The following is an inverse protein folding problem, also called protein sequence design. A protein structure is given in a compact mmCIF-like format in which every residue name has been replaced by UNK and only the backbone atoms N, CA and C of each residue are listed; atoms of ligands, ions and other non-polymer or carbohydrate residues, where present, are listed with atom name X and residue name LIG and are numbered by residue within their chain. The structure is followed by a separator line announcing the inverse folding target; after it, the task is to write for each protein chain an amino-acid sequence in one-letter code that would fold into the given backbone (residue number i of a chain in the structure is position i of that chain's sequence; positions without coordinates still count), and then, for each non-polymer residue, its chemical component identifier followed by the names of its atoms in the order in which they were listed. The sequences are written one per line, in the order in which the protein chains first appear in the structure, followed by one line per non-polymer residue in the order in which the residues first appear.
data_IF_284155133539
#
_entry.id   IF_284155133539
#
_cell.length_a   1.000
_cell.length_b   1.000
_cell.length_c   1.000
_cell.angle_alpha   90.00
_cell.angle_beta   90.00
_cell.angle_gamma   90.00
#
_symmetry.space_group_name_H-M   'P 1'
#
loop_
_entity.id
_entity.type
_entity.pdbx_description
1 polymer ?
#
# COMPACT_ATOMS: atom_id res chain seq x y z
N UNK A 1 0.69 2.38 24.43
CA UNK A 1 1.66 1.72 25.68
C UNK A 1 2.76 0.58 25.35
N UNK A 2 3.16 1.18 24.20
CA UNK A 2 3.58 -0.31 23.20
C UNK A 2 5.24 0.16 23.17
N UNK A 3 5.80 1.08 23.24
CA UNK A 3 7.06 1.74 22.48
C UNK A 3 8.26 1.92 23.26
N UNK A 4 8.01 1.81 24.66
CA UNK A 4 9.28 2.13 25.68
C UNK A 4 10.48 0.60 25.67
N UNK A 5 9.51 -0.58 25.34
CA UNK A 5 10.66 -1.59 25.63
C UNK A 5 11.54 -2.28 24.54
N UNK A 6 10.75 -1.69 23.09
CA UNK A 6 11.53 -1.02 21.73
C UNK A 6 12.51 -0.60 21.62
N UNK A 7 12.51 0.73 22.71
CA UNK A 7 13.39 1.72 22.45
C UNK A 7 14.56 0.97 23.16
N UNK A 8 14.37 0.45 24.33
CA UNK A 8 15.52 -0.39 25.33
C UNK A 8 15.97 -0.93 24.46
N UNK A 9 15.53 -2.40 23.89
CA UNK A 9 16.12 -3.12 22.80
C UNK A 9 17.39 -2.60 21.70
N UNK A 10 16.76 -1.51 21.07
CA UNK A 10 17.54 -0.73 19.98
C UNK A 10 18.68 -0.29 20.98
N UNK A 11 18.59 0.44 22.31
CA UNK A 11 19.95 0.90 23.12
C UNK A 11 20.64 -0.11 23.26
N UNK A 12 20.19 -1.40 23.55
CA UNK A 12 20.86 -2.35 24.21
C UNK A 12 21.80 -2.97 23.30
N UNK A 13 21.27 -3.00 22.07
CA UNK A 13 21.74 -3.28 20.48
C UNK A 13 23.09 -2.59 20.07
N UNK A 14 22.43 -1.36 19.97
CA UNK A 14 23.64 0.11 20.14
C UNK A 14 24.81 -0.19 21.24
N UNK A 15 24.34 -0.14 21.96
CA UNK A 15 25.72 -0.62 23.40
C UNK A 15 26.53 -1.73 23.00
N UNK A 16 26.16 -2.91 22.16
CA UNK A 16 26.70 -4.09 21.76
C UNK A 16 28.72 -3.96 21.57
N UNK A 17 28.55 -2.90 21.22
CA UNK A 17 29.91 -2.72 20.37
C UNK A 17 30.79 -2.21 21.51
N UNK A 18 32.00 -2.42 22.32
CA UNK A 18 32.75 -1.61 22.98
C UNK A 18 33.70 -0.69 22.01
N UNK A 19 33.73 -0.93 21.23
CA UNK A 19 34.26 0.41 20.20
C UNK A 19 33.34 2.05 20.17
N UNK A 20 31.89 1.61 20.34
CA UNK A 20 31.04 2.90 20.50
C UNK A 20 31.00 3.44 21.75
N UNK A 21 31.34 2.87 22.63
CA UNK A 21 31.32 2.97 24.07
C UNK A 21 32.31 3.69 24.85
N UNK A 22 33.52 4.12 23.64
CA UNK A 22 34.66 4.76 24.68
C UNK A 22 34.20 5.84 24.83
N UNK A 23 33.53 6.60 24.00
CA UNK A 23 33.27 8.71 24.49
C UNK A 23 31.89 8.31 24.20
N UNK A 24 31.15 9.32 24.45
CA UNK A 24 29.61 9.91 24.52
C UNK A 24 29.71 10.52 23.24
N UNK A 25 30.62 11.10 22.74
CA UNK A 25 30.86 11.47 21.16
C UNK A 25 30.76 10.39 19.88
N UNK A 26 31.52 9.38 20.27
CA UNK A 26 31.96 8.63 19.45
C UNK A 26 30.57 7.53 19.17
N UNK A 27 29.94 7.24 20.69
CA UNK A 27 28.21 6.72 20.54
C UNK A 27 27.58 7.62 19.89
N UNK A 28 27.32 8.82 20.49
CA UNK A 28 26.65 9.53 19.02
C UNK A 28 26.43 9.50 17.95
N UNK A 29 27.53 9.52 17.37
CA UNK A 29 28.08 9.59 16.05
C UNK A 29 28.25 8.32 15.30
N UNK A 30 28.03 7.13 16.35
CA UNK A 30 27.60 5.91 15.72
C UNK A 30 26.64 5.46 15.79
N UNK A 31 25.55 6.47 15.66
CA UNK A 31 23.85 6.06 16.05
C UNK A 31 23.73 6.67 14.60
N UNK A 32 24.56 7.26 13.38
CA UNK A 32 24.38 7.58 12.35
C UNK A 32 25.11 6.63 11.21
N UNK A 33 25.80 6.01 11.78
CA UNK A 33 26.66 4.46 10.84
C UNK A 33 25.22 3.70 10.47
N UNK A 34 25.85 3.50 9.03
CA UNK A 34 24.39 2.74 8.57
C UNK A 34 25.02 0.94 8.98
N UNK A 35 23.48 1.03 10.58
CA UNK A 35 23.44 -0.27 11.16
C UNK A 35 21.73 -0.17 11.34
N UNK A 36 21.60 -1.56 11.44
CA UNK A 36 19.96 -2.58 10.84
C UNK A 36 20.05 -3.13 12.55
N UNK A 37 18.79 -2.32 13.02
CA UNK A 37 18.18 -3.02 14.03
C UNK A 37 17.04 -3.70 14.11
N UNK A 38 16.94 -5.15 14.50
CA UNK A 38 15.55 -5.93 14.17
C UNK A 38 14.82 -6.25 15.57
N UNK A 39 13.94 -5.30 16.12
CA UNK A 39 13.34 -5.61 17.06
C UNK A 39 11.74 -6.37 16.77
N UNK A 40 11.86 -7.67 16.98
CA UNK A 40 10.52 -8.54 16.45
C UNK A 40 10.21 -8.22 14.54
N UNK A 41 9.40 -7.61 14.12
CA UNK A 41 9.13 -7.57 12.79
C UNK A 41 9.47 -6.07 12.87
N UNK A 42 9.87 -5.50 13.72
CA UNK A 42 10.55 -3.64 13.16
C UNK A 42 11.91 -3.93 12.83
N UNK A 43 12.05 -3.40 11.66
CA UNK A 43 13.85 -2.75 11.52
C UNK A 43 13.83 -1.28 11.16
N UNK A 44 14.89 -0.78 12.58
CA UNK A 44 15.28 0.44 12.59
C UNK A 44 16.42 0.99 12.12
N UNK A 45 16.79 1.44 11.60
CA UNK A 45 18.33 1.77 11.09
C UNK A 45 18.19 2.17 9.89
N UNK A 46 19.20 1.89 9.10
CA UNK A 46 19.66 2.38 7.68
C UNK A 46 19.76 4.51 7.52
N UNK A 47 20.21 4.40 8.91
CA UNK A 47 20.76 5.95 9.07
C UNK A 47 22.16 6.22 8.09
N UNK A 48 22.06 7.12 7.16
CA UNK A 48 23.55 7.04 6.70
C UNK A 48 23.85 9.16 6.95
N UNK A 49 24.91 8.62 7.83
CA UNK A 49 25.82 10.40 7.97
C UNK A 49 26.55 10.71 6.72
N UNK A 50 27.50 11.77 7.24
CA UNK A 50 28.06 12.11 5.71
C UNK A 50 29.00 10.91 5.33
N UNK A 51 29.24 10.64 4.59
CA UNK A 51 30.00 9.91 3.70
C UNK A 51 30.84 10.55 2.54
N UNK A 52 31.88 9.85 2.20
CA UNK A 52 32.36 10.50 0.84
C UNK A 52 31.90 9.98 -0.51
N UNK A 53 31.95 10.67 -1.79
CA UNK A 53 32.05 10.45 -3.55
C UNK A 53 31.96 9.04 -3.64
N UNK A 54 32.98 8.64 -3.01
CA UNK A 54 33.31 6.85 -3.41
C UNK A 54 32.33 6.17 -2.88
N UNK A 55 32.62 6.61 -1.72
CA UNK A 55 31.51 5.75 -0.78
C UNK A 55 29.79 5.71 -1.21
N UNK A 56 29.61 6.55 -1.69
CA UNK A 56 27.97 7.02 -2.13
C UNK A 56 28.46 6.43 -3.06
N UNK A 57 28.85 6.39 -4.26
CA UNK A 57 29.20 5.59 -5.56
C UNK A 57 29.06 4.31 -5.27
N UNK A 58 29.89 3.59 -4.72
CA UNK A 58 29.64 2.10 -3.93
C UNK A 58 28.10 1.64 -3.13
N UNK A 59 27.36 2.55 -3.04
CA UNK A 59 26.06 2.32 -2.52
C UNK A 59 26.03 2.53 -1.26
N UNK A 60 26.99 3.22 -0.68
CA UNK A 60 26.34 3.70 0.56
C UNK A 60 25.30 4.61 1.27
N UNK A 61 24.15 4.34 2.31
CA UNK A 61 23.43 5.38 2.17
C UNK A 61 23.85 6.03 2.96
N UNK A 62 23.81 7.65 2.24
CA UNK A 62 24.66 8.85 2.96
C UNK A 62 23.38 10.22 3.16
N UNK A 63 23.48 10.53 4.21
CA UNK A 63 22.97 11.87 4.90
C UNK A 63 21.05 11.23 4.60
N UNK A 64 21.36 10.54 5.21
CA UNK A 64 19.65 9.35 5.35
C UNK A 64 19.16 9.28 6.23
N UNK A 65 18.22 10.09 7.35
CA UNK A 65 17.96 10.30 8.30
C UNK A 65 16.51 10.12 8.39
N UNK A 66 15.73 9.33 7.11
CA UNK A 66 14.26 9.83 7.41
C UNK A 66 14.12 8.41 8.21
N UNK A 67 12.77 8.32 8.87
CA UNK A 67 12.55 7.45 9.75
C UNK A 67 11.44 6.00 8.80
N UNK A 68 10.50 5.06 9.24
CA UNK A 68 10.24 3.93 8.49
C UNK A 68 9.69 4.53 7.29
N UNK A 69 10.27 4.28 6.18
CA UNK A 69 9.48 4.25 4.70
C UNK A 69 8.20 3.17 4.53
N UNK A 70 7.12 2.42 5.53
CA UNK A 70 6.20 1.74 5.50
C UNK A 70 5.52 2.90 6.00
N UNK A 71 4.04 3.35 4.83
CA UNK A 71 3.10 3.63 5.36
C UNK A 71 1.91 2.89 5.96
N UNK A 72 0.97 2.70 6.92
CA UNK A 72 0.39 1.45 7.44
C UNK A 72 -1.11 2.02 7.46
N UNK A 73 -1.88 1.73 6.90
CA UNK A 73 -3.01 2.26 6.97
C UNK A 73 -4.21 1.11 8.23
N UNK A 74 -4.71 1.86 9.26
CA UNK A 74 -5.43 0.74 10.17
C UNK A 74 -6.85 1.27 10.09
N UNK A 75 -7.50 1.05 10.46
CA UNK A 75 -9.11 1.23 10.82
C UNK A 75 -9.29 0.91 12.50
N UNK A 76 -10.49 1.22 13.20
CA UNK A 76 -10.50 1.73 14.42
C UNK A 76 -12.11 0.81 14.41
N UNK A 77 -12.00 -0.54 14.93
CA UNK A 77 -13.18 -1.28 14.85
C UNK A 77 -13.78 -0.92 16.47
N UNK A 78 -15.01 -1.75 16.43
CA UNK A 78 -16.02 -1.39 17.14
C UNK A 78 -15.65 -1.46 18.99
N UNK A 79 -13.99 -2.02 19.34
CA UNK A 79 -13.44 -1.51 20.27
C UNK A 79 -12.55 -0.52 20.50
N UNK A 80 -12.45 0.11 19.77
CA UNK A 80 -11.46 1.22 19.49
C UNK A 80 -10.12 0.29 19.41
N UNK A 81 -9.85 -1.21 18.41
CA UNK A 81 -8.81 -1.80 18.26
C UNK A 81 -8.38 -1.13 17.26
N UNK A 82 -7.02 -0.81 16.86
CA UNK A 82 -6.49 -0.49 15.74
C UNK A 82 -6.26 -1.73 14.84
N UNK A 83 -6.76 -1.96 13.72
CA UNK A 83 -6.62 -3.37 12.81
C UNK A 83 -6.08 -2.95 11.80
N UNK A 84 -5.07 -3.28 11.30
CA UNK A 84 -4.02 -3.06 10.29
C UNK A 84 -5.03 -3.70 8.73
N UNK A 85 -4.72 -2.64 7.81
CA UNK A 85 -5.61 -2.63 6.51
C UNK A 85 -4.53 -3.29 5.80
N UNK A 86 -4.34 -4.76 5.18
CA UNK A 86 -3.32 -5.09 4.24
C UNK A 86 -3.36 -4.02 3.44
N UNK A 87 -4.43 -3.65 2.58
CA UNK A 87 -3.91 -3.01 1.40
C UNK A 87 -4.03 -1.46 1.02
N UNK A 88 -3.88 -1.22 2.77
CA UNK A 88 -3.54 0.07 2.97
C UNK A 88 -1.81 0.22 3.50
N UNK A 89 -1.27 -0.70 3.15
CA UNK A 89 0.02 -0.90 3.36
C UNK A 89 0.88 -0.62 1.96
N UNK A 90 1.16 1.14 2.08
CA UNK A 90 2.32 1.58 1.06
C UNK A 90 3.77 1.70 1.72
N UNK A 91 4.76 0.80 0.51
CA UNK A 91 6.51 1.00 0.92
C UNK A 91 7.07 1.57 -0.18
N UNK A 92 7.65 2.66 0.26
CA UNK A 92 8.76 3.16 -0.38
C UNK A 92 10.08 2.42 -0.38
N UNK A 93 11.03 2.51 -1.77
CA UNK A 93 11.92 1.78 -1.79
C UNK A 93 13.26 2.62 -0.68
N UNK A 94 14.10 1.38 -0.25
CA UNK A 94 14.57 1.69 1.05
C UNK A 94 15.74 2.21 0.89
N UNK A 95 16.28 2.29 -0.63
CA UNK A 95 17.28 2.67 -0.98
C UNK A 95 17.26 4.41 -1.60
N UNK A 96 16.43 5.23 -1.78
CA UNK A 96 15.85 6.40 -1.62
C UNK A 96 16.14 7.59 -0.51
N UNK A 97 17.23 8.21 -0.17
CA UNK A 97 17.08 8.99 1.16
C UNK A 97 15.92 9.80 1.09
N UNK A 98 15.84 10.68 0.09
CA UNK A 98 14.91 11.88 -0.19
C UNK A 98 14.11 11.62 -1.20
N UNK A 99 12.44 11.24 -0.92
CA UNK A 99 11.27 11.50 -2.06
C UNK A 99 10.99 12.61 -2.11
N UNK A 100 11.12 13.41 -2.83
CA UNK A 100 10.72 14.79 -2.91
C UNK A 100 9.20 14.87 -3.60
N UNK A 101 9.26 13.82 -4.77
CA UNK A 101 7.92 13.79 -5.72
C UNK A 101 7.30 12.86 -6.08
N UNK A 102 6.86 12.22 -4.40
CA UNK A 102 5.56 11.08 -4.24
C UNK A 102 4.42 11.82 -4.89
N UNK A 103 4.09 11.35 -5.95
CA UNK A 103 2.69 11.60 -6.47
C UNK A 103 1.52 9.99 -6.44
N UNK A 104 0.63 10.51 -5.41
CA UNK A 104 0.12 9.71 -5.33
C UNK A 104 -1.87 9.53 -6.19
N UNK A 105 -1.15 8.95 -7.43
CA UNK A 105 -2.48 9.28 -8.39
C UNK A 105 -3.68 8.80 -7.67
N UNK A 106 -4.88 9.29 -8.06
CA UNK A 106 -6.44 8.93 -7.87
C UNK A 106 -6.65 7.66 -7.98
N UNK A 107 -7.01 6.27 -7.57
CA UNK A 107 -7.66 5.26 -8.03
C UNK A 107 -8.39 4.90 -9.30
N UNK A 108 -8.30 4.32 -10.27
CA UNK A 108 -9.61 4.16 -10.72
C UNK A 108 -10.10 2.99 -10.20
N UNK A 109 -11.45 3.62 -9.96
CA UNK A 109 -12.71 2.36 -9.26
C UNK A 109 -13.27 1.42 -10.01
N UNK A 110 -13.22 0.42 -10.63
CA UNK A 110 -14.17 -0.11 -11.34
C UNK A 110 -15.23 -1.21 -10.63
N UNK A 111 -16.28 -0.92 -11.19
CA UNK A 111 -17.34 -2.38 -10.52
C UNK A 111 -17.64 -3.61 -11.75
N UNK A 112 -17.48 -4.41 -11.47
CA UNK A 112 -18.28 -5.63 -12.08
C UNK A 112 -20.02 -5.82 -11.15
N UNK A 113 -20.46 -6.23 -12.00
CA UNK A 113 -21.78 -7.05 -11.60
C UNK A 113 -21.44 -8.21 -12.24
N UNK A 114 -22.14 -9.53 -11.59
CA UNK A 114 -22.28 -10.28 -11.63
C UNK A 114 -23.93 -10.78 -11.70
N UNK A 115 -24.70 -10.63 -12.60
CA UNK A 115 -25.87 -11.35 -12.96
C UNK A 115 -26.20 -12.73 -12.72
N UNK A 116 -26.56 -12.99 -12.04
CA UNK A 116 -26.82 -14.35 -11.20
C UNK A 116 -28.17 -14.98 -11.93
N UNK A 117 -28.77 -14.12 -12.60
CA UNK A 117 -29.68 -14.71 -13.56
C UNK A 117 -29.34 -15.01 -14.95
N UNK A 118 -28.85 -14.84 -15.68
CA UNK A 118 -28.08 -15.06 -16.92
C UNK A 118 -26.61 -15.93 -16.53
N UNK A 119 -26.17 -17.19 -16.88
CA UNK A 119 -25.46 -18.12 -16.86
C UNK A 119 -24.09 -17.50 -17.93
N UNK A 120 -24.50 -17.19 -19.39
CA UNK A 120 -23.77 -16.60 -20.01
C UNK A 120 -23.06 -15.50 -19.48
N UNK A 121 -23.92 -14.62 -18.93
CA UNK A 121 -23.44 -12.92 -18.51
C UNK A 121 -22.53 -13.28 -17.27
N UNK A 122 -22.53 -14.43 -16.11
CA UNK A 122 -22.12 -14.50 -15.10
C UNK A 122 -20.75 -15.31 -15.10
N UNK A 123 -20.87 -15.60 -16.08
CA UNK A 123 -19.34 -16.79 -16.67
C UNK A 123 -18.63 -15.65 -17.61
N UNK A 124 -18.91 -14.62 -18.75
CA UNK A 124 -18.14 -13.74 -19.15
C UNK A 124 -17.97 -12.79 -17.75
N UNK A 125 -18.30 -12.59 -17.07
CA UNK A 125 -18.13 -11.60 -16.12
C UNK A 125 -16.59 -12.32 -15.09
N UNK A 126 -17.09 -13.18 -14.90
CA UNK A 126 -16.14 -14.30 -13.74
C UNK A 126 -14.79 -14.20 -15.06
N UNK A 127 -14.83 -14.26 -15.47
CA UNK A 127 -13.88 -14.66 -16.62
C UNK A 127 -12.68 -13.82 -16.74
N UNK A 128 -13.33 -12.00 -16.90
CA UNK A 128 -13.12 -10.98 -16.62
C UNK A 128 -12.61 -10.46 -15.64
N UNK A 129 -13.15 -10.91 -14.30
CA UNK A 129 -12.77 -10.64 -12.92
C UNK A 129 -11.23 -11.65 -13.11
N UNK A 130 -10.78 -12.72 -13.74
CA UNK A 130 -10.04 -13.80 -13.36
C UNK A 130 -8.70 -13.23 -14.42
N UNK A 131 -9.12 -12.13 -15.39
CA UNK A 131 -8.23 -12.10 -16.42
C UNK A 131 -7.55 -10.10 -15.80
N UNK A 132 -8.52 -9.56 -15.02
CA UNK A 132 -8.13 -8.26 -14.28
C UNK A 132 -6.99 -8.59 -13.21
N UNK A 133 -7.52 -9.73 -12.53
CA UNK A 133 -6.95 -10.56 -11.41
C UNK A 133 -5.44 -10.67 -11.55
N UNK A 134 -5.77 -11.23 -12.50
CA UNK A 134 -4.11 -11.77 -13.04
C UNK A 134 -2.90 -10.40 -13.60
N UNK A 135 -3.68 -9.60 -14.27
CA UNK A 135 -3.20 -7.80 -14.71
C UNK A 135 -2.51 -7.37 -13.62
N UNK A 136 -3.23 -7.28 -12.40
CA UNK A 136 -3.24 -6.90 -11.17
C UNK A 136 -1.93 -7.69 -10.17
N UNK A 137 -1.82 -8.87 -10.63
CA UNK A 137 -0.70 -9.74 -9.92
C UNK A 137 0.95 -9.27 -10.08
N UNK A 138 1.46 -8.57 -9.19
CA UNK A 138 2.46 -8.01 -8.42
C UNK A 138 3.70 -8.21 -9.75
N UNK A 139 3.84 -6.91 -9.91
CA UNK A 139 5.77 -6.83 -10.36
C UNK A 139 6.37 -6.08 -8.52
N UNK A 140 5.99 -6.48 -7.71
CA UNK A 140 6.70 -5.48 -6.88
C UNK A 140 6.85 -4.06 -6.51
N UNK A 141 6.22 -3.67 -7.58
CA UNK A 141 5.77 -2.16 -7.09
C UNK A 141 4.73 -2.15 -6.60
N UNK A 142 4.53 -1.58 -5.26
CA UNK A 142 3.82 -1.30 -4.25
C UNK A 142 3.12 -0.17 -4.77
N UNK A 143 3.38 0.96 -5.25
CA UNK A 143 2.72 2.24 -5.53
C UNK A 143 2.10 1.88 -6.35
N UNK A 144 2.54 1.13 -7.53
CA UNK A 144 1.62 0.60 -8.49
C UNK A 144 -0.11 0.58 -8.60
N UNK A 145 0.20 -0.46 -7.19
CA UNK A 145 -1.53 -1.74 -6.75
C UNK A 145 -2.01 -0.35 -6.52
N UNK A 146 -2.11 0.88 -6.53
CA UNK A 146 -2.62 2.10 -6.10
C UNK A 146 -3.75 2.45 -7.40
N UNK A 147 -3.58 2.22 -8.44
CA UNK A 147 -4.07 2.69 -9.98
C UNK A 147 -5.05 1.87 -10.42
N UNK A 148 -5.60 0.87 -9.87
CA UNK A 148 -6.75 0.86 -10.19
C UNK A 148 -7.29 -0.65 -9.17
N UNK A 149 -8.78 -0.24 -8.75
CA UNK A 149 -9.49 -1.07 -7.69
C UNK A 149 -10.31 -2.01 -8.58
N UNK A 150 -11.12 -2.90 -8.50
CA UNK A 150 -12.06 -3.46 -8.80
C UNK A 150 -13.35 -4.19 -7.62
N UNK A 151 -14.57 -3.83 -7.65
CA UNK A 151 -15.14 -4.27 -6.82
C UNK A 151 -16.29 -5.15 -8.01
N UNK A 152 -16.92 -5.89 -6.89
CA UNK A 152 -17.68 -6.76 -7.80
C UNK A 152 -19.27 -6.34 -6.96
N UNK A 153 -20.31 -7.05 -7.67
CA UNK A 153 -21.04 -6.52 -6.83
C UNK A 153 -22.12 -7.77 -7.51
N UNK A 154 -22.91 -8.59 -6.54
CA UNK A 154 -24.11 -9.73 -7.21
C UNK A 154 -25.37 -8.69 -7.39
N UNK A 155 -26.29 -9.05 -8.33
CA UNK A 155 -27.75 -8.81 -8.86
C UNK A 155 -28.14 -9.30 -10.06
N UNK A 156 -29.36 -9.59 -10.14
CA UNK A 156 -30.26 -9.75 -11.16
C UNK A 156 -30.01 -8.96 -12.18
N UNK A 157 -30.15 -9.05 -13.74
CA UNK A 157 -30.35 -8.23 -14.78
C UNK A 157 -31.78 -6.91 -14.54
N UNK A 158 -32.55 -7.21 -13.57
CA UNK A 158 -33.15 -5.90 -13.66
C UNK A 158 -33.36 -5.52 -12.28
N UNK A 159 -32.19 -6.15 -11.49
CA UNK A 159 -31.66 -5.13 -10.24
C UNK A 159 -30.37 -4.49 -10.35
N UNK A 160 -29.48 -4.58 -11.81
CA UNK A 160 -28.32 -4.78 -11.62
C UNK A 160 -28.27 -2.64 -12.03
N UNK A 161 -29.14 -2.04 -12.48
CA UNK A 161 -29.47 -0.59 -12.39
C UNK A 161 -29.43 -0.06 -10.66
N UNK A 162 -30.09 -0.79 -9.80
CA UNK A 162 -30.38 -0.20 -8.80
C UNK A 162 -29.42 -0.36 -7.59
N UNK A 163 -28.79 -1.50 -8.04
CA UNK A 163 -27.38 -1.87 -7.73
C UNK A 163 -26.67 -0.87 -7.77
N UNK A 164 -26.01 -0.40 -9.10
CA UNK A 164 -25.08 0.66 -9.21
C UNK A 164 -25.08 1.76 -8.72
N UNK A 165 -26.35 2.09 -8.65
CA UNK A 165 -26.61 3.58 -8.09
C UNK A 165 -26.65 3.51 -6.44
N UNK A 166 -26.91 2.16 -5.64
CA UNK A 166 -26.44 1.56 -3.73
C UNK A 166 -24.82 1.97 -4.02
N UNK A 167 -24.19 1.10 -5.35
CA UNK A 167 -22.66 1.23 -4.97
C UNK A 167 -21.98 2.56 -5.14
N UNK A 168 -22.69 3.13 -5.86
CA UNK A 168 -22.15 5.04 -6.06
C UNK A 168 -22.65 5.95 -5.04
N UNK A 169 -23.52 5.50 -4.16
CA UNK A 169 -23.60 6.03 -3.12
C UNK A 169 -22.89 5.97 -1.50
N UNK A 170 -22.17 4.99 -1.84
CA UNK A 170 -21.55 4.58 -0.83
C UNK A 170 -19.67 4.67 -1.16
N UNK A 171 -19.66 3.95 -2.59
CA UNK A 171 -18.16 4.66 -3.31
C UNK A 171 -18.43 5.60 -4.33
N UNK A 172 -17.35 5.90 -4.85
CA UNK A 172 -17.27 6.33 -5.91
C UNK A 172 -16.83 5.58 -6.70
N UNK A 173 -17.49 5.28 -8.08
CA UNK A 173 -17.83 4.56 -9.01
C UNK A 173 -16.88 5.35 -10.17
N UNK A 174 -16.23 4.99 -11.26
CA UNK A 174 -15.66 5.84 -12.03
C UNK A 174 -15.97 5.25 -13.92
N UNK A 175 -15.69 3.20 -13.19
CA UNK A 175 -16.06 2.81 -14.75
C UNK A 175 -17.28 1.82 -13.73
N UNK A 176 -17.99 1.17 -14.90
CA UNK A 176 -18.45 -0.23 -14.41
C UNK A 176 -17.97 -0.77 -15.74
N UNK A 177 -17.18 -1.94 -15.71
CA UNK A 177 -17.16 -3.20 -16.77
C UNK A 177 -16.91 -4.53 -16.64
N UNK A 178 -17.34 -5.36 -17.63
CA UNK A 178 -17.75 -6.53 -18.42
C UNK A 178 -19.33 -6.34 -18.74
N UNK A 179 -20.23 -7.21 -18.44
CA UNK A 179 -21.54 -7.31 -18.81
C UNK A 179 -22.72 -6.28 -17.96
N UNK A 180 -23.10 -5.69 -18.82
CA UNK A 180 -24.35 -4.42 -18.16
C UNK A 180 -25.36 -4.74 -18.69
N UNK A 181 -26.38 -3.91 -18.32
CA UNK A 181 -27.59 -3.98 -18.76
C UNK A 181 -28.55 -2.54 -19.49
N UNK A 182 -28.94 -2.39 -20.47
CA UNK A 182 -29.35 -1.34 -21.16
C UNK A 182 -29.75 -0.30 -20.05
N UNK A 183 -30.82 -0.44 -18.74
CA UNK A 183 -30.95 0.54 -17.75
C UNK A 183 -29.59 1.01 -16.74
N UNK A 184 -28.30 -0.22 -17.03
CA UNK A 184 -27.31 0.70 -16.27
C UNK A 184 -26.24 2.34 -17.43
N UNK A 185 -26.43 1.55 -18.26
CA UNK A 185 -26.48 2.80 -18.86
C UNK A 185 -26.69 3.80 -19.03
N UNK A 186 -28.18 4.07 -18.70
CA UNK A 186 -28.74 5.47 -18.16
C UNK A 186 -27.98 6.84 -17.10
N UNK A 187 -27.33 5.25 -16.40
CA UNK A 187 -26.54 6.49 -14.70
C UNK A 187 -25.84 6.96 -15.44
N UNK A 188 -25.39 8.16 -14.83
CA UNK A 188 -24.94 9.39 -15.38
C UNK A 188 -23.63 9.31 -14.54
N UNK A 189 -22.44 9.87 -15.03
CA UNK A 189 -21.16 10.30 -14.15
C UNK A 189 -20.38 9.10 -13.69
N UNK A 190 -20.71 8.12 -14.83
CA UNK A 190 -19.60 6.82 -14.94
C UNK A 190 -19.48 6.12 -15.89
N UNK A 191 -18.48 5.96 -16.57
CA UNK A 191 -18.04 4.71 -17.69
C UNK A 191 -18.50 3.71 -17.89
N UNK A 192 -18.82 3.47 -19.48
CA UNK A 192 -19.22 2.11 -19.43
C UNK A 192 -17.78 1.38 -19.78
N UNK A 193 -17.14 0.49 -19.67
CA UNK A 193 -16.20 -0.46 -20.53
C UNK A 193 -16.42 -2.33 -21.29
N UNK A 194 -16.83 -1.52 -21.98
CA UNK A 194 -16.83 -3.28 -22.70
C UNK A 194 -15.64 -3.75 -23.37
N UNK A 195 -15.11 -4.82 -22.99
CA UNK A 195 -13.79 -5.25 -23.10
C UNK A 195 -13.67 -5.89 -24.07
#
# INVERSE_FOLDING_TARGET
MFSWWIAGEVLMQAMSSHEWLQSSSTFVASLFNQRRYLIDDLVIGDYGGECSEIAEFEGAVCRCNQGGRTIYMKSFGEDYRAVHIKEGTLSFDSWICYTNDITLLPPLNGLTVLLTDSQLAMEAAKTMIASATAALRDDGDHASKHLFNIKTALSTTNGAHDKLLAFMRRIRVHAVAGTVTEAMLDVPNVNFIDP
#
